data_IF_927217193152
#
_entry.id   IF_927217193152
#
_cell.length_a   1.000
_cell.length_b   1.000
_cell.length_c   1.000
_cell.angle_alpha   90.00
_cell.angle_beta   90.00
_cell.angle_gamma   90.00
#
_symmetry.space_group_name_H-M   'P 1'
#
loop_
_entity.id
_entity.type
_entity.pdbx_description
1 polymer ?
#
# COMPACT_ATOMS: atom_id res chain seq x y z
N UNK A 1 16.77 -18.88 -14.77
CA UNK A 1 17.40 -17.79 -14.43
C UNK A 1 17.18 -18.05 -13.08
N UNK A 2 18.11 -17.78 -12.20
CA UNK A 2 18.15 -17.92 -10.55
C UNK A 2 17.39 -16.58 -10.16
N UNK A 3 16.35 -16.81 -9.37
CA UNK A 3 15.78 -15.16 -9.00
C UNK A 3 16.65 -15.35 -7.41
N UNK A 4 16.97 -13.92 -7.85
CA UNK A 4 17.98 -12.84 -6.63
C UNK A 4 16.80 -12.46 -5.89
N UNK A 5 16.75 -12.52 -4.13
CA UNK A 5 15.86 -12.30 -3.22
C UNK A 5 16.88 -11.21 -2.41
N UNK A 6 16.43 -9.99 -2.60
CA UNK A 6 16.89 -8.73 -1.38
C UNK A 6 15.43 -8.44 -0.80
N UNK A 7 15.77 -8.83 1.03
CA UNK A 7 15.03 -8.56 1.81
C UNK A 7 15.68 -7.49 2.69
N UNK A 8 14.94 -6.22 3.28
CA UNK A 8 14.92 -5.25 4.53
C UNK A 8 14.57 -5.82 5.75
N UNK A 9 14.21 -4.95 6.53
CA UNK A 9 13.34 -5.03 7.60
C UNK A 9 11.72 -4.78 6.88
N UNK A 10 11.16 -5.72 6.83
CA UNK A 10 9.74 -6.22 5.93
C UNK A 10 9.43 -7.09 7.22
N UNK A 11 7.87 -6.44 7.15
CA UNK A 11 6.84 -7.46 8.01
C UNK A 11 7.02 -8.59 7.67
N UNK A 12 6.67 -9.08 6.10
CA UNK A 12 6.21 -10.02 5.96
C UNK A 12 7.07 -10.72 4.12
N UNK A 13 7.79 -11.68 4.01
CA UNK A 13 8.01 -11.56 2.08
C UNK A 13 7.18 -13.34 2.07
N UNK A 14 6.85 -12.78 0.98
CA UNK A 14 5.68 -13.60 0.32
C UNK A 14 6.28 -13.67 -0.98
N UNK A 15 6.96 -15.38 -1.48
CA UNK A 15 6.96 -15.70 -3.05
C UNK A 15 6.40 -15.96 -3.72
N UNK A 16 5.37 -15.92 -5.11
CA UNK A 16 5.18 -16.62 -6.41
C UNK A 16 5.78 -16.96 -7.38
N UNK A 17 5.33 -17.96 -7.87
CA UNK A 17 6.00 -18.43 -8.71
C UNK A 17 5.25 -17.54 -10.10
N UNK A 18 4.49 -16.99 -10.46
CA UNK A 18 4.26 -16.13 -11.50
C UNK A 18 5.14 -14.74 -11.79
N UNK A 19 5.49 -14.97 -12.95
CA UNK A 19 6.67 -14.01 -14.08
C UNK A 19 6.28 -12.76 -13.63
N UNK A 20 5.27 -11.89 -13.02
CA UNK A 20 4.74 -10.84 -13.10
C UNK A 20 5.34 -9.90 -11.80
N UNK A 21 5.71 -8.65 -11.92
CA UNK A 21 6.49 -7.86 -11.07
C UNK A 21 5.12 -7.30 -10.49
N UNK A 22 5.16 -7.70 -9.08
CA UNK A 22 4.00 -6.52 -8.26
C UNK A 22 4.57 -6.25 -7.49
N UNK A 23 3.87 -5.32 -6.82
CA UNK A 23 4.21 -4.68 -5.83
C UNK A 23 2.85 -4.54 -4.61
N UNK A 24 2.11 -5.38 -4.05
CA UNK A 24 0.98 -5.72 -3.41
C UNK A 24 1.29 -5.57 -1.44
N UNK A 25 0.13 -4.95 -0.82
CA UNK A 25 0.24 -4.59 0.54
C UNK A 25 -0.81 -3.69 0.87
N UNK A 26 -0.86 -3.42 2.05
CA UNK A 26 -1.78 -2.53 2.89
C UNK A 26 -1.23 -1.12 2.94
N UNK A 27 -2.04 -0.22 2.14
CA UNK A 27 -1.41 1.66 2.39
C UNK A 27 -1.83 1.69 3.83
N UNK A 28 -2.67 1.44 4.64
CA UNK A 28 -2.73 1.32 6.02
C UNK A 28 -3.61 0.57 6.53
N UNK A 29 -3.83 0.20 7.80
CA UNK A 29 -4.45 -0.76 8.63
C UNK A 29 -5.51 0.00 9.19
N UNK A 30 -6.94 -0.35 9.46
CA UNK A 30 -7.51 -0.05 10.56
C UNK A 30 -7.56 -0.65 11.68
N UNK A 31 -8.32 0.24 12.63
CA UNK A 31 -7.96 0.09 14.20
C UNK A 31 -6.52 -0.18 14.50
N UNK A 32 -5.79 -0.37 14.46
CA UNK A 32 -4.22 -0.84 14.49
C UNK A 32 -3.32 0.92 15.01
N UNK A 33 -2.48 0.47 16.10
CA UNK A 33 -1.70 1.56 16.36
C UNK A 33 -0.91 1.55 16.35
N UNK A 34 -0.42 2.97 15.67
CA UNK A 34 0.26 3.48 15.09
C UNK A 34 2.11 3.23 16.01
N UNK A 35 3.24 3.55 15.46
CA UNK A 35 4.28 4.13 16.10
C UNK A 35 4.23 5.25 17.07
N UNK A 36 5.27 5.19 18.04
CA UNK A 36 5.22 6.91 18.36
C UNK A 36 5.58 7.88 17.44
N UNK A 37 5.11 8.57 17.26
CA UNK A 37 5.07 9.55 16.17
C UNK A 37 5.32 10.50 16.75
N UNK A 38 6.08 11.11 17.59
CA UNK A 38 6.94 12.01 18.30
C UNK A 38 5.85 12.85 19.66
N UNK A 39 5.29 11.74 20.51
CA UNK A 39 4.58 12.23 21.66
C UNK A 39 3.49 11.78 21.82
N UNK A 40 2.74 10.94 20.33
CA UNK A 40 1.27 10.66 20.58
C UNK A 40 1.30 9.34 19.01
N UNK A 41 0.34 8.57 19.64
CA UNK A 41 -0.34 7.55 18.81
C UNK A 41 -1.53 7.62 18.37
N UNK A 42 -1.75 7.26 17.02
CA UNK A 42 -2.86 7.20 16.77
C UNK A 42 -3.55 5.86 16.12
N UNK A 43 -4.70 5.90 15.30
CA UNK A 43 -5.55 4.61 14.97
C UNK A 43 -5.99 5.50 13.79
N UNK A 44 -6.64 4.62 12.54
CA UNK A 44 -7.63 4.60 11.52
C UNK A 44 -8.65 4.32 11.71
N UNK A 45 -10.02 4.30 12.33
CA UNK A 45 -11.21 4.13 11.79
C UNK A 45 -11.54 3.36 10.46
N UNK A 46 -12.47 2.29 10.73
CA UNK A 46 -12.94 1.38 9.21
C UNK A 46 -14.06 2.80 8.53
N UNK A 47 -14.13 4.08 9.35
CA UNK A 47 -14.97 4.49 8.38
C UNK A 47 -14.48 5.69 8.13
N UNK A 48 -13.11 5.60 7.97
CA UNK A 48 -12.07 6.77 7.51
C UNK A 48 -12.25 6.78 6.14
N UNK A 49 -12.21 6.30 5.19
CA UNK A 49 -12.06 5.97 4.09
C UNK A 49 -13.77 6.34 3.48
N UNK A 50 -14.47 6.04 4.53
CA UNK A 50 -16.21 6.21 3.79
C UNK A 50 -16.71 7.78 2.80
N UNK A 51 -16.99 7.72 1.89
CA UNK A 51 -17.52 8.79 0.85
C UNK A 51 -15.72 9.49 0.04
N UNK A 52 -14.76 8.36 0.57
CA UNK A 52 -13.27 9.36 -0.34
C UNK A 52 -13.08 8.51 -1.65
N UNK A 53 -12.85 9.43 -2.22
CA UNK A 53 -12.60 10.02 -4.00
C UNK A 53 -11.26 8.98 -4.23
N UNK A 54 -11.59 7.49 -4.70
CA UNK A 54 -10.44 7.04 -4.94
C UNK A 54 -10.19 6.89 -6.54
N UNK A 55 -10.77 7.27 -7.21
CA UNK A 55 -10.87 7.75 -8.71
C UNK A 55 -9.71 8.07 -9.66
N UNK A 56 -9.29 8.82 -9.06
CA UNK A 56 -7.37 8.89 -9.08
C UNK A 56 -6.43 8.88 -8.56
N UNK A 57 -6.21 7.74 -8.05
CA UNK A 57 -4.90 7.68 -7.04
C UNK A 57 -3.59 7.74 -7.46
N UNK A 58 -2.58 8.15 -7.05
CA UNK A 58 -1.16 7.72 -7.75
C UNK A 58 -0.17 7.65 -6.82
N UNK A 59 0.59 6.09 -7.02
CA UNK A 59 1.27 5.19 -6.22
C UNK A 59 2.67 6.09 -7.18
N UNK A 60 3.51 6.96 -5.91
CA UNK A 60 4.72 7.59 -6.10
C UNK A 60 5.75 7.00 -5.50
N UNK A 61 6.90 7.20 -5.86
CA UNK A 61 7.99 6.58 -5.09
C UNK A 61 8.48 8.23 -4.33
N UNK A 62 9.07 7.94 -2.67
CA UNK A 62 9.10 9.34 -2.28
C UNK A 62 8.47 10.34 -2.17
N UNK A 63 7.24 9.80 -2.14
CA UNK A 63 6.30 10.92 -2.87
C UNK A 63 6.43 12.33 -3.99
N UNK A 64 7.24 12.01 -4.43
CA UNK A 64 7.57 12.82 -5.69
C UNK A 64 7.03 12.85 -6.58
N UNK A 65 6.03 14.00 -7.60
CA UNK A 65 4.99 13.56 -8.32
C UNK A 65 5.24 13.19 -9.42
N UNK A 66 6.71 13.93 -9.86
CA UNK A 66 7.24 13.26 -11.24
C UNK A 66 7.82 11.52 -11.28
N UNK A 67 7.58 11.15 -10.06
CA UNK A 67 7.93 9.27 -10.03
C UNK A 67 6.69 8.63 -9.63
N UNK A 68 5.96 8.00 -10.59
CA UNK A 68 4.31 8.02 -10.38
C UNK A 68 4.95 6.06 -11.38
N UNK A 69 4.15 5.46 -10.08
CA UNK A 69 4.44 3.86 -10.48
C UNK A 69 3.74 3.01 -10.73
N UNK A 70 2.49 3.79 -10.48
CA UNK A 70 1.10 3.38 -10.26
C UNK A 70 -0.59 4.62 -10.46
N UNK A 71 -1.29 4.28 -10.74
CA UNK A 71 -2.36 5.12 -11.04
C UNK A 71 -4.29 4.64 -11.48
N UNK A 72 -5.00 4.83 -10.49
CA UNK A 72 -5.97 4.05 -10.42
C UNK A 72 -7.31 4.48 -11.42
N UNK A 73 -6.87 5.88 -12.53
CA UNK A 73 -7.50 6.09 -13.53
C UNK A 73 -6.41 5.08 -14.68
N UNK A 74 -5.23 5.03 -14.32
CA UNK A 74 -4.73 3.99 -16.08
C UNK A 74 -4.82 2.73 -15.99
N UNK A 75 -5.30 1.84 -14.69
CA UNK A 75 -5.51 0.86 -14.68
C UNK A 75 -4.12 -0.08 -14.18
N UNK A 76 -3.05 0.85 -13.87
CA UNK A 76 -1.94 0.04 -13.55
C UNK A 76 -1.55 0.13 -11.87
N UNK A 77 -3.17 0.66 -11.15
CA UNK A 77 -3.19 0.41 -9.80
C UNK A 77 -4.34 -0.01 -9.59
N UNK A 78 -4.58 -1.25 -8.76
CA UNK A 78 -5.52 -1.42 -8.00
C UNK A 78 -5.47 -1.54 -6.51
N UNK A 79 -7.03 -0.72 -5.90
CA UNK A 79 -7.58 -0.19 -4.70
C UNK A 79 -8.42 -0.95 -4.03
N UNK A 80 -8.52 -1.57 -3.07
CA UNK A 80 -9.48 -2.32 -2.20
C UNK A 80 -9.41 -1.99 -1.02
N UNK A 81 -10.92 -1.41 -0.27
CA UNK A 81 -10.80 -1.43 1.15
C UNK A 81 -11.43 -3.08 1.66
N UNK A 82 -10.82 -3.13 2.10
CA UNK A 82 -11.50 -4.42 3.20
C UNK A 82 -11.54 -4.56 5.00
N UNK A 83 -11.46 -5.32 5.38
CA UNK A 83 -12.08 -5.41 7.09
C UNK A 83 -10.84 -4.85 7.56
N UNK A 84 -9.48 -5.16 6.92
CA UNK A 84 -8.22 -4.69 7.32
C UNK A 84 -7.48 -3.54 7.30
N UNK A 85 -8.19 -3.06 5.90
CA UNK A 85 -7.56 -1.51 5.58
C UNK A 85 -7.63 -1.33 4.09
N UNK A 86 -6.81 -0.76 3.73
CA UNK A 86 -6.69 0.09 2.04
C UNK A 86 -5.52 -0.83 1.51
N UNK A 87 -6.10 -2.13 0.78
CA UNK A 87 -5.38 -2.91 0.14
C UNK A 87 -4.71 -2.46 -1.21
N UNK A 88 -3.40 -2.20 -1.87
CA UNK A 88 -2.76 -1.89 -3.10
C UNK A 88 -2.38 -3.11 -3.70
N UNK A 89 -2.54 -2.97 -5.10
CA UNK A 89 -1.89 -4.23 -6.32
C UNK A 89 -1.28 -3.35 -7.65
#
# INVERSE_FOLDING_TARGET
MDKEIRVGVVDEVRTSDDQEMIIEGYALKFDTWSEDLGGFKETISKEALRNTDLSDVRCLVDHQPSQIIGRTSAGTLALRVDDVGLKYR
#
